data_IF_349069281477
#
_entry.id   IF_349069281477
#
_cell.length_a   1.000
_cell.length_b   1.000
_cell.length_c   1.000
_cell.angle_alpha   90.00
_cell.angle_beta   90.00
_cell.angle_gamma   90.00
#
_symmetry.space_group_name_H-M   'P 1'
#
loop_
_entity.id
_entity.type
_entity.pdbx_description
1 polymer ?
#
# COMPACT_ATOMS: atom_id res chain seq x y z
N UNK A 1 -23.53 16.24 -11.41
CA UNK A 1 -22.54 17.61 -11.17
C UNK A 1 -21.08 16.85 -11.00
N UNK A 2 -20.29 17.05 -11.42
CA UNK A 2 -19.26 16.37 -11.95
C UNK A 2 -18.05 16.90 -10.22
N UNK A 3 -18.16 15.26 -9.83
CA UNK A 3 -17.13 15.95 -8.22
C UNK A 3 -15.65 16.85 -8.78
N UNK A 4 -15.94 17.62 -8.01
CA UNK A 4 -14.10 18.49 -7.44
C UNK A 4 -13.40 17.88 -6.43
N UNK A 5 -11.93 17.57 -6.65
CA UNK A 5 -11.00 16.88 -5.73
C UNK A 5 -11.05 18.43 -5.35
N UNK A 6 -11.35 18.10 -3.29
CA UNK A 6 -10.58 19.16 -2.25
C UNK A 6 -9.48 18.69 -1.52
N UNK A 7 -8.73 19.70 -1.72
CA UNK A 7 -7.08 19.42 -0.76
C UNK A 7 -7.46 18.70 0.72
N UNK A 8 -6.80 17.98 0.84
CA UNK A 8 -6.72 17.13 2.31
C UNK A 8 -6.12 18.71 3.53
N UNK A 9 -6.72 18.01 4.35
CA UNK A 9 -7.75 17.38 5.41
C UNK A 9 -9.00 18.16 4.61
N UNK A 10 -9.84 17.48 4.67
CA UNK A 10 -11.53 17.73 4.27
C UNK A 10 -11.66 18.39 5.75
N UNK A 11 -12.33 19.55 5.74
CA UNK A 11 -13.56 19.96 6.56
C UNK A 11 -14.25 19.24 7.04
N UNK A 12 -14.13 17.91 7.43
CA UNK A 12 -15.05 17.13 7.75
C UNK A 12 -14.78 16.74 9.31
N UNK A 13 -15.81 15.83 10.62
CA UNK A 13 -15.36 15.42 11.09
C UNK A 13 -15.67 13.85 10.78
N UNK A 14 -14.32 12.97 10.78
CA UNK A 14 -13.47 11.87 10.90
C UNK A 14 -13.99 10.68 12.14
N UNK A 15 -14.05 11.52 13.00
CA UNK A 15 -13.95 10.85 14.52
C UNK A 15 -15.47 10.59 15.20
N UNK A 16 -16.61 9.71 13.73
CA UNK A 16 -18.03 9.59 14.38
C UNK A 16 -17.66 8.57 15.16
N UNK A 17 -18.74 8.65 15.79
CA UNK A 17 -19.41 7.53 17.01
C UNK A 17 -18.86 6.07 15.71
N UNK A 18 -19.60 6.05 14.85
CA UNK A 18 -19.49 5.10 13.56
C UNK A 18 -18.22 4.67 13.11
N UNK A 19 -17.51 5.34 12.75
CA UNK A 19 -16.35 5.21 12.41
C UNK A 19 -15.24 4.83 13.72
N UNK A 20 -15.85 5.33 14.63
CA UNK A 20 -14.43 4.81 15.92
C UNK A 20 -14.99 2.86 16.26
N UNK A 21 -16.31 3.19 16.51
CA UNK A 21 -16.33 1.59 16.64
C UNK A 21 -15.42 0.94 15.55
N UNK A 22 -15.94 1.04 14.31
CA UNK A 22 -15.24 0.01 12.87
C UNK A 22 -13.47 -0.28 14.01
N UNK A 23 -13.10 1.16 13.81
CA UNK A 23 -11.62 1.55 14.14
C UNK A 23 -11.07 0.61 15.38
N UNK A 24 -11.98 0.16 16.66
CA UNK A 24 -11.63 -0.79 17.29
C UNK A 24 -11.75 -2.20 17.13
N UNK A 25 -13.15 -2.89 16.01
CA UNK A 25 -12.67 -4.25 15.76
C UNK A 25 -11.39 -4.45 14.81
N UNK A 26 -11.33 -3.13 13.88
CA UNK A 26 -10.00 -3.05 12.54
C UNK A 26 -8.62 -3.27 13.79
N UNK A 27 -8.67 -2.35 15.10
CA UNK A 27 -7.74 -2.40 15.93
C UNK A 27 -7.67 -3.95 16.19
N UNK A 28 -8.11 -4.41 16.78
CA UNK A 28 -8.45 -5.75 17.40
C UNK A 28 -8.08 -6.46 16.37
N UNK A 29 -8.67 -6.94 15.04
CA UNK A 29 -7.93 -7.87 14.18
C UNK A 29 -6.58 -7.90 13.62
N UNK A 30 -6.30 -6.45 13.55
CA UNK A 30 -4.80 -6.24 12.99
C UNK A 30 -3.55 -6.96 14.69
N UNK A 31 -4.15 -6.36 15.82
CA UNK A 31 -2.87 -6.58 17.16
C UNK A 31 -3.08 -8.50 17.02
N UNK A 32 -4.65 -8.86 16.95
CA UNK A 32 -4.51 -10.47 16.48
C UNK A 32 -3.32 -11.22 15.56
N UNK A 33 -3.72 -10.38 14.46
CA UNK A 33 -2.83 -10.95 13.46
C UNK A 33 -1.40 -10.82 13.66
N UNK A 34 -1.14 -9.23 14.29
CA UNK A 34 0.66 -9.14 14.58
C UNK A 34 0.83 -10.24 15.99
N UNK A 35 -0.10 -10.39 17.21
CA UNK A 35 0.34 -11.69 17.67
C UNK A 35 0.84 -13.02 17.07
N UNK A 36 -0.61 -13.05 16.26
CA UNK A 36 -0.26 -14.68 15.66
C UNK A 36 0.97 -14.71 14.31
N UNK A 37 1.70 -14.09 14.05
CA UNK A 37 2.84 -13.78 12.89
C UNK A 37 3.92 -14.09 13.74
N UNK A 38 4.12 -13.67 14.89
CA UNK A 38 5.57 -13.62 15.91
C UNK A 38 5.98 -14.69 15.81
N UNK A 39 4.72 -16.00 15.80
CA UNK A 39 5.46 -17.91 16.23
C UNK A 39 6.07 -18.19 14.38
N UNK A 40 5.80 -17.16 13.59
CA UNK A 40 6.06 -18.28 12.44
C UNK A 40 8.23 -18.06 12.06
N UNK A 41 8.37 -19.30 11.62
CA UNK A 41 9.32 -19.55 11.83
C UNK A 41 10.20 -18.80 10.25
N UNK A 42 9.11 -18.94 8.91
CA UNK A 42 9.83 -18.07 8.29
C UNK A 42 9.22 -17.16 7.83
N UNK A 43 8.53 -15.61 8.07
CA UNK A 43 7.69 -14.51 7.58
C UNK A 43 7.53 -14.51 6.16
N UNK A 44 8.86 -14.41 5.64
CA UNK A 44 8.91 -14.68 4.12
C UNK A 44 8.07 -15.31 3.22
N UNK A 45 7.48 -16.71 3.82
CA UNK A 45 6.53 -17.39 3.15
C UNK A 45 5.27 -16.69 3.17
N UNK A 46 4.85 -16.51 4.48
CA UNK A 46 3.78 -15.70 4.25
C UNK A 46 3.65 -14.32 3.43
N UNK A 47 4.69 -13.34 3.59
CA UNK A 47 4.49 -11.96 2.43
C UNK A 47 4.39 -12.65 1.32
N UNK A 48 4.98 -13.83 0.84
CA UNK A 48 4.55 -13.93 -0.42
C UNK A 48 3.01 -14.94 -1.08
N UNK A 49 2.96 -15.44 -0.09
CA UNK A 49 1.85 -16.02 0.20
C UNK A 49 0.34 -15.12 0.03
N UNK A 50 0.45 -13.97 0.74
CA UNK A 50 -0.52 -13.39 1.01
C UNK A 50 -0.23 -12.33 -0.03
N UNK A 51 0.63 -12.16 -0.56
CA UNK A 51 1.26 -10.74 -1.57
C UNK A 51 0.71 -11.22 -3.23
N UNK A 52 0.74 -12.51 -3.48
CA UNK A 52 -0.31 -13.42 -4.59
C UNK A 52 -1.27 -13.18 -4.61
N UNK A 53 -2.02 -13.82 -3.43
CA UNK A 53 -3.39 -13.55 -3.31
C UNK A 53 -3.85 -11.77 -3.38
N UNK A 54 -3.39 -11.46 -2.40
CA UNK A 54 -4.16 -10.16 -2.38
C UNK A 54 -4.00 -9.24 -4.40
N UNK A 55 -2.72 -9.67 -4.71
CA UNK A 55 -2.29 -9.37 -6.14
C UNK A 55 -3.54 -10.19 -7.28
N UNK A 56 -3.92 -11.12 -6.68
CA UNK A 56 -4.66 -12.14 -8.13
C UNK A 56 -6.16 -11.24 -7.71
N UNK A 57 -7.00 -10.92 -6.57
CA UNK A 57 -7.39 -10.68 -5.94
C UNK A 57 -8.11 -9.15 -6.60
N UNK A 58 -6.89 -8.61 -5.75
CA UNK A 58 -7.24 -6.79 -6.43
C UNK A 58 -7.14 -7.16 -7.76
N UNK A 59 -6.35 -7.64 -8.57
CA UNK A 59 -6.51 -7.81 -10.63
C UNK A 59 -7.73 -7.94 -10.67
N UNK A 60 -8.23 -9.11 -10.44
CA UNK A 60 -9.80 -8.93 -10.50
C UNK A 60 -11.23 -8.44 -10.74
N UNK A 61 -11.01 -7.60 -9.68
CA UNK A 61 -11.15 -6.31 -9.69
C UNK A 61 -11.11 -5.13 -11.19
N UNK A 62 -9.67 -5.34 -12.01
CA UNK A 62 -9.57 -5.04 -12.97
C UNK A 62 -9.90 -5.59 -14.41
N UNK A 63 -11.02 -6.24 -14.35
CA UNK A 63 -10.53 -7.71 -15.13
C UNK A 63 -9.59 -7.88 -15.30
N UNK A 64 -8.65 -8.50 -15.07
CA UNK A 64 -7.80 -9.22 -14.98
C UNK A 64 -7.47 -10.65 -14.09
N UNK A 65 -8.87 -11.67 -14.38
CA UNK A 65 -9.13 -12.81 -14.16
C UNK A 65 -8.04 -13.99 -14.50
N UNK A 66 -7.45 -14.58 -13.44
CA UNK A 66 -6.84 -16.18 -13.71
C UNK A 66 -6.92 -16.79 -12.24
N UNK A 67 -6.28 -17.52 -12.32
CA UNK A 67 -6.91 -18.81 -11.11
C UNK A 67 -5.65 -19.59 -10.67
N UNK A 68 -5.65 -20.18 -9.12
CA UNK A 68 -4.56 -20.33 -8.14
C UNK A 68 -3.53 -21.19 -9.26
N UNK A 69 -4.23 -21.92 -9.71
CA UNK A 69 -3.49 -23.14 -10.71
C UNK A 69 -2.37 -22.74 -11.87
N UNK A 70 -3.42 -21.79 -12.49
CA UNK A 70 -2.59 -20.68 -13.42
C UNK A 70 -1.45 -19.31 -12.57
N UNK A 71 -1.49 -19.15 -11.69
CA UNK A 71 -0.74 -18.49 -11.19
C UNK A 71 0.70 -19.49 -10.58
N UNK A 72 0.30 -20.60 -10.04
CA UNK A 72 1.56 -21.74 -10.20
C UNK A 72 2.27 -22.29 -11.54
N UNK A 73 1.92 -22.28 -12.58
CA UNK A 73 2.20 -22.57 -13.74
C UNK A 73 3.03 -21.92 -14.35
N UNK A 74 4.47 -21.68 -13.84
CA UNK A 74 5.22 -20.81 -14.69
C UNK A 74 5.77 -22.25 -15.71
N UNK A 75 5.76 -22.13 -16.87
CA UNK A 75 6.82 -22.63 -17.77
C UNK A 75 8.50 -22.28 -17.39
N UNK A 76 9.04 -23.25 -17.07
CA UNK A 76 10.73 -23.39 -16.61
C UNK A 76 11.06 -23.36 -18.06
N UNK A 77 10.48 -24.02 -19.41
CA UNK A 77 11.81 -23.87 -20.62
C UNK A 77 11.61 -22.51 -21.16
N UNK A 78 10.55 -22.59 -21.73
CA UNK A 78 10.64 -20.96 -21.88
C UNK A 78 10.74 -19.85 -21.18
N UNK A 79 10.36 -19.40 -19.30
CA UNK A 79 11.33 -18.40 -18.87
C UNK A 79 9.79 -17.70 -18.80
N UNK A 80 8.51 -18.14 -18.62
CA UNK A 80 7.28 -17.13 -19.03
C UNK A 80 6.10 -17.84 -17.90
N UNK A 81 5.23 -17.20 -17.82
CA UNK A 81 4.08 -17.45 -17.43
C UNK A 81 3.07 -17.77 -19.21
N UNK A 82 2.60 -18.91 -18.83
CA UNK A 82 1.63 -19.38 -20.09
C UNK A 82 0.61 -18.54 -20.45
N UNK A 83 -0.30 -17.86 -19.41
CA UNK A 83 -1.08 -16.70 -19.43
C UNK A 83 -0.51 -15.07 -19.02
N UNK A 84 -1.42 -13.87 -19.86
CA UNK A 84 -0.60 -12.59 -19.83
C UNK A 84 -1.56 -12.38 -18.19
N UNK A 85 -2.51 -12.76 -17.62
CA UNK A 85 -3.09 -12.21 -16.91
C UNK A 85 -2.67 -12.96 -15.30
N UNK A 86 -1.68 -14.16 -15.17
CA UNK A 86 -0.85 -14.63 -14.44
C UNK A 86 0.42 -13.72 -14.02
N UNK A 87 0.98 -13.18 -15.42
CA UNK A 87 2.08 -12.52 -15.22
C UNK A 87 2.10 -10.98 -15.04
N UNK A 88 0.60 -10.66 -15.14
CA UNK A 88 0.18 -9.78 -14.51
C UNK A 88 -0.08 -9.45 -12.91
N UNK A 89 -0.63 -10.37 -12.56
CA UNK A 89 -0.45 -10.47 -11.21
C UNK A 89 0.80 -10.96 -10.62
N UNK A 90 1.59 -11.72 -10.76
CA UNK A 90 3.25 -11.77 -10.55
C UNK A 90 3.74 -10.47 -10.39
N UNK A 91 3.46 -9.77 -12.01
CA UNK A 91 4.04 -7.85 -12.01
C UNK A 91 3.84 -7.34 -10.60
N UNK A 92 2.43 -7.38 -9.77
CA UNK A 92 1.85 -6.65 -9.37
C UNK A 92 2.28 -7.05 -7.89
N UNK A 93 2.46 -8.46 -7.57
CA UNK A 93 3.09 -9.23 -6.13
C UNK A 93 4.15 -8.72 -5.87
N UNK A 94 4.82 -8.83 -7.10
CA UNK A 94 6.48 -7.82 -7.51
C UNK A 94 6.55 -6.90 -6.86
N UNK A 95 5.62 -5.64 -7.37
CA UNK A 95 5.46 -4.44 -7.04
C UNK A 95 5.02 -4.34 -5.93
N UNK A 96 3.95 -4.55 -5.27
CA UNK A 96 3.84 -4.45 -3.65
C UNK A 96 5.09 -4.65 -2.79
N UNK A 97 5.68 -5.77 -2.98
CA UNK A 97 6.68 -6.62 -2.08
C UNK A 97 7.91 -5.52 -2.40
N UNK A 98 8.00 -4.84 -3.70
CA UNK A 98 8.82 -3.60 -3.71
C UNK A 98 8.76 -2.62 -3.10
N UNK A 99 7.54 -1.96 -2.85
CA UNK A 99 7.04 -0.76 -2.68
C UNK A 99 7.18 -1.09 -1.24
N UNK A 100 6.81 -2.08 -0.25
CA UNK A 100 6.96 -2.34 0.88
C UNK A 100 8.51 -2.11 1.26
N UNK A 101 9.51 -2.79 0.56
CA UNK A 101 10.86 -2.43 1.17
C UNK A 101 11.33 -1.19 0.81
N UNK A 102 10.77 -0.64 -0.54
CA UNK A 102 11.50 0.87 -0.36
C UNK A 102 10.94 2.02 0.76
N UNK A 103 9.45 1.96 0.93
CA UNK A 103 9.08 2.39 2.25
C UNK A 103 9.73 2.12 3.70
N UNK A 104 9.71 0.68 3.35
CA UNK A 104 10.33 0.39 4.71
C UNK A 104 12.07 1.05 5.08
N UNK A 105 12.91 1.02 3.93
CA UNK A 105 14.23 1.42 4.02
C UNK A 105 14.14 3.01 3.97
N UNK A 106 13.01 3.28 3.43
CA UNK A 106 13.41 5.32 3.50
C UNK A 106 12.34 5.78 4.75
N UNK A 107 11.63 4.67 5.11
CA UNK A 107 10.87 5.69 6.34
C UNK A 107 9.97 6.70 6.50
N UNK A 108 9.33 6.44 4.66
CA UNK A 108 8.50 7.46 4.65
C UNK A 108 8.05 7.33 2.78
N UNK A 109 6.93 7.73 2.95
CA UNK A 109 6.05 7.53 1.44
C UNK A 109 6.15 8.69 0.57
N UNK A 110 7.02 8.85 -0.45
CA UNK A 110 6.84 10.09 -1.40
C UNK A 110 6.74 9.90 -3.09
N UNK A 111 6.20 10.91 -3.48
CA UNK A 111 5.42 10.50 -5.25
C UNK A 111 6.79 10.19 -5.71
N UNK A 112 8.15 10.18 -5.47
CA UNK A 112 8.80 9.31 -6.30
C UNK A 112 8.58 7.76 -6.09
N UNK A 113 8.67 7.32 -4.76
CA UNK A 113 7.77 6.25 -4.52
C UNK A 113 6.83 5.67 -5.07
N UNK A 114 5.89 6.61 -5.19
CA UNK A 114 4.24 5.64 -5.84
C UNK A 114 4.65 5.60 -7.49
N UNK A 115 5.73 6.67 -7.72
CA UNK A 115 6.04 6.86 -9.38
C UNK A 115 7.03 4.98 -9.74
N UNK A 116 7.76 4.91 -9.28
CA UNK A 116 8.77 3.94 -9.22
C UNK A 116 7.72 2.36 -8.77
N UNK A 117 6.80 2.32 -7.75
CA UNK A 117 5.87 0.61 -7.54
C UNK A 117 4.83 0.86 -9.17
N UNK A 118 4.44 2.31 -9.60
CA UNK A 118 3.56 2.32 -10.29
C UNK A 118 4.43 1.80 -11.64
N UNK A 119 5.37 2.37 -12.38
CA UNK A 119 6.26 2.06 -13.00
C UNK A 119 6.74 0.36 -13.15
N UNK A 120 6.63 -0.12 -11.89
CA UNK A 120 6.69 -1.90 -12.08
C UNK A 120 5.84 -2.58 -12.42
N UNK A 121 4.56 -1.66 -12.15
CA UNK A 121 3.44 -2.35 -12.21
C UNK A 121 2.85 -2.14 -13.73
N UNK A 122 3.23 -1.30 -14.33
CA UNK A 122 2.92 -0.98 -15.80
C UNK A 122 4.36 -1.38 -16.26
N UNK A 123 5.07 -1.80 -16.40
CA UNK A 123 6.06 -2.31 -16.79
C UNK A 123 7.14 -1.10 -17.87
N UNK A 124 6.45 0.45 -17.37
CA UNK A 124 6.73 1.83 -17.87
C UNK A 124 7.58 3.13 -16.89
N UNK A 125 7.87 3.96 -17.57
CA UNK A 125 8.25 5.50 -16.68
C UNK A 125 7.33 6.45 -17.41
N UNK A 126 5.85 6.16 -17.01
CA UNK A 126 5.56 7.36 -18.09
C UNK A 126 5.01 8.61 -16.66
N UNK A 127 4.96 8.39 -15.53
CA UNK A 127 4.94 9.48 -14.73
C UNK A 127 3.38 9.89 -14.40
N UNK A 128 3.26 10.73 -14.00
CA UNK A 128 1.84 11.81 -13.81
C UNK A 128 1.59 11.88 -15.45
N UNK A 129 0.27 11.81 -15.34
CA UNK A 129 -0.40 11.78 -16.78
C UNK A 129 -0.22 13.45 -16.79
N UNK A 130 -0.01 14.06 -18.65
CA UNK A 130 -0.12 15.16 -18.92
C UNK A 130 -0.97 15.72 -20.00
N UNK A 131 -1.25 14.65 -20.38
CA UNK A 131 -2.40 14.67 -21.63
C UNK A 131 -3.94 14.61 -20.98
N UNK A 132 -4.68 15.72 -21.03
CA UNK A 132 -6.23 15.91 -21.36
C UNK A 132 -6.85 14.58 -21.51
N UNK A 133 -7.83 14.90 -21.25
CA UNK A 133 -9.28 13.49 -21.96
C UNK A 133 -9.46 12.00 -21.20
N UNK A 134 -8.78 12.10 -19.88
CA UNK A 134 -9.31 11.13 -19.71
C UNK A 134 -10.44 10.93 -18.90
N UNK A 135 -11.77 10.14 -18.84
CA UNK A 135 -12.91 10.13 -18.24
C UNK A 135 -12.88 8.95 -17.95
N UNK A 136 -13.77 8.49 -16.71
CA UNK A 136 -15.08 7.26 -16.34
C UNK A 136 -16.02 7.56 -17.03
N UNK A 137 -16.45 6.74 -17.57
CA UNK A 137 -17.53 6.54 -18.62
C UNK A 137 -17.91 5.41 -17.77
N UNK A 138 -19.83 5.44 -17.74
CA UNK A 138 -20.48 4.09 -17.94
C UNK A 138 -20.38 3.76 -19.57
N UNK A 139 -20.46 2.50 -19.13
CA UNK A 139 -19.87 1.53 -20.88
C UNK A 139 -21.49 1.04 -21.64
N UNK A 140 -22.20 1.23 -20.53
CA UNK A 140 -23.86 0.89 -21.38
C UNK A 140 -24.62 2.16 -22.00
N UNK A 141 -24.32 3.24 -21.02
CA UNK A 141 -25.17 4.70 -21.38
C UNK A 141 -23.83 6.09 -22.10
N UNK A 142 -22.73 5.63 -22.26
CA UNK A 142 -21.63 6.14 -22.72
C UNK A 142 -21.46 7.74 -21.63
N UNK A 143 -22.34 7.99 -20.62
CA UNK A 143 -21.99 8.74 -20.09
C UNK A 143 -21.22 9.50 -19.21
N UNK A 144 -20.08 10.37 -19.12
CA UNK A 144 -19.46 10.35 -17.94
C UNK A 144 -19.46 10.13 -16.56
N UNK A 145 -19.00 9.49 -15.55
CA UNK A 145 -19.49 9.32 -14.60
C UNK A 145 -18.96 10.69 -13.66
N UNK A 146 -17.34 10.71 -14.14
CA UNK A 146 -16.74 11.40 -13.45
C UNK A 146 -15.31 11.73 -14.54
N UNK A 147 -14.92 12.81 -14.13
CA UNK A 147 -13.53 13.46 -15.01
C UNK A 147 -12.79 14.17 -13.90
N UNK A 148 -11.49 13.28 -13.88
CA UNK A 148 -10.26 13.59 -12.53
C UNK A 148 -10.15 15.02 -13.26
N UNK A 149 -8.50 15.21 -12.42
CA UNK A 149 -7.71 16.25 -13.05
C UNK A 149 -7.17 16.26 -14.52
N UNK A 150 -7.42 17.40 -15.05
CA UNK A 150 -6.54 17.26 -16.35
C UNK A 150 -5.34 18.04 -16.51
N UNK A 151 -5.17 18.17 -15.59
CA UNK A 151 -3.88 19.45 -16.36
C UNK A 151 -2.80 19.09 -15.32
N UNK A 152 -1.65 18.53 -15.34
CA UNK A 152 -0.14 18.12 -14.84
C UNK A 152 0.26 18.94 -13.51
N UNK A 153 0.14 20.15 -13.22
CA UNK A 153 -0.10 21.21 -11.99
C UNK A 153 -1.07 20.40 -10.89
N UNK A 154 -2.29 20.52 -11.61
CA UNK A 154 -3.21 19.89 -10.40
C UNK A 154 -3.01 18.70 -10.02
N UNK A 155 -2.85 17.69 -11.02
CA UNK A 155 -2.52 16.00 -10.38
C UNK A 155 -1.25 16.33 -9.67
N UNK A 156 -0.32 17.27 -10.05
CA UNK A 156 1.45 17.01 -8.87
C UNK A 156 0.52 17.79 -7.84
N UNK A 157 -0.46 19.18 -7.45
CA UNK A 157 -0.37 19.70 -6.29
C UNK A 157 -1.11 18.58 -5.43
N UNK A 158 -2.15 17.98 -5.91
CA UNK A 158 -3.11 17.00 -5.54
C UNK A 158 -2.49 15.83 -4.75
N UNK A 159 -1.27 15.33 -5.87
CA UNK A 159 -0.87 13.90 -4.98
C UNK A 159 0.30 15.02 -4.10
N UNK A 160 0.84 15.64 -3.87
CA UNK A 160 1.90 16.47 -2.66
C UNK A 160 1.02 16.70 -1.55
N UNK A 161 -0.45 17.52 -1.91
CA UNK A 161 -1.32 17.13 -0.67
C UNK A 161 -1.29 15.86 -0.24
N UNK A 162 -1.57 14.83 -0.42
CA UNK A 162 -1.78 13.76 -0.33
C UNK A 162 -0.98 13.06 0.54
N UNK A 163 0.49 13.29 -0.28
CA UNK A 163 1.87 12.90 0.58
C UNK A 163 1.97 13.73 1.58
N UNK A 164 1.83 14.59 2.03
CA UNK A 164 1.75 15.79 3.39
C UNK A 164 1.34 15.19 4.50
N UNK A 165 -0.40 14.61 4.26
CA UNK A 165 -1.33 13.67 4.92
C UNK A 165 -0.62 12.87 5.57
N UNK A 166 0.17 11.59 4.83
CA UNK A 166 0.52 10.59 5.09
C UNK A 166 1.80 10.97 5.77
N UNK A 167 3.02 12.10 5.84
CA UNK A 167 3.58 11.87 6.44
C UNK A 167 3.63 12.49 7.92
N UNK A 168 2.91 13.28 7.85
CA UNK A 168 2.40 13.89 9.19
C UNK A 168 1.78 12.93 10.44
N UNK A 169 1.44 12.13 9.79
CA UNK A 169 1.22 10.54 10.28
C UNK A 169 2.54 9.42 11.14
N UNK A 170 3.12 9.14 10.23
CA UNK A 170 4.57 8.83 10.36
C UNK A 170 5.86 8.84 11.34
N UNK A 171 5.82 10.58 11.05
CA UNK A 171 6.79 10.94 12.32
C UNK A 171 6.60 11.13 13.70
N UNK A 172 5.03 11.11 13.74
CA UNK A 172 4.70 10.51 15.14
C UNK A 172 4.66 9.30 15.54
N UNK A 173 4.82 8.54 14.89
CA UNK A 173 5.02 7.43 15.54
C UNK A 173 6.56 6.75 15.61
N UNK A 174 7.40 7.17 15.02
CA UNK A 174 8.94 6.79 15.49
C UNK A 174 9.30 8.15 16.28
N UNK A 175 8.75 9.09 16.96
CA UNK A 175 9.04 9.97 17.99
C UNK A 175 8.96 9.73 19.21
N UNK A 176 7.98 8.56 19.33
CA UNK A 176 7.03 8.11 20.57
C UNK A 176 7.72 6.51 20.81
N UNK A 177 8.61 5.88 20.09
CA UNK A 177 9.61 4.48 20.28
C UNK A 177 10.82 4.71 20.54
N UNK A 178 11.31 5.62 20.50
CA UNK A 178 12.62 5.85 20.98
C UNK A 178 13.02 6.77 22.57
N UNK A 179 11.74 7.26 23.10
CA UNK A 179 11.65 7.58 24.44
C UNK A 179 11.03 6.72 25.66
N UNK A 180 10.63 5.31 25.12
CA UNK A 180 10.37 4.04 26.14
C UNK A 180 11.12 2.81 26.23
N UNK A 181 12.19 3.10 25.22
CA UNK A 181 13.57 2.14 25.69
C UNK A 181 14.66 2.46 26.10
N UNK A 182 14.41 3.71 27.29
CA UNK A 182 15.31 4.19 28.05
C UNK A 182 15.81 3.59 29.95
N UNK A 183 14.75 2.74 29.88
CA UNK A 183 15.22 1.93 31.43
C UNK A 183 15.19 0.44 31.23
N UNK A 184 16.62 0.16 31.19
CA UNK A 184 16.82 -1.19 31.67
C UNK A 184 17.67 -1.00 33.10
N UNK A 185 17.40 -1.23 34.06
CA UNK A 185 17.74 -2.10 35.10
C UNK A 185 19.53 -1.60 35.52
N UNK A 186 18.90 -0.78 36.84
CA UNK A 186 20.44 -0.92 37.44
C UNK A 186 20.29 -1.75 38.23
N UNK A 187 21.85 -2.65 38.14
CA UNK A 187 21.80 -3.99 38.96
C UNK A 187 22.68 -3.50 40.43
N UNK A 188 21.97 -4.28 41.02
CA UNK A 188 21.84 -4.22 42.60
C UNK A 188 23.37 -4.90 42.10
N UNK A 189 25.03 -4.84 42.47
CA UNK A 189 25.81 -5.76 42.88
C UNK A 189 26.27 -4.97 44.42
N UNK A 190 25.97 -6.11 45.52
CA UNK A 190 26.52 -5.99 46.51
C UNK A 190 26.84 -7.17 47.40
N UNK A 191 28.23 -7.54 47.34
CA UNK A 191 28.60 -8.86 48.14
C UNK A 191 30.03 -8.19 48.66
N UNK A 192 29.83 -7.71 50.10
CA UNK A 192 30.98 -7.23 50.71
C UNK A 192 32.19 -8.54 51.25
N UNK A 193 33.44 -9.15 50.35
CA UNK A 193 33.87 -9.68 51.44
C UNK A 193 34.23 -9.74 52.79
N UNK A 194 33.60 -10.65 53.63
CA UNK A 194 34.35 -11.35 54.66
C UNK A 194 32.94 -12.54 56.03
#
# INVERSE_FOLDING_TARGET
>A
MIYKISPLPLDIDLETKAVLKKVTSARSALAELKGSVVGIPNETILINTLSLQEAKDSSAIENIVTTQDELYQFDTFAEKFKNVAAKEVHTYAGALRSGFEIVRKAGFLSNNHILEIQGTIEANNAGFRRVPGTLLKNDLTGETVYMPPQSYDEIVDLMSNLKKIYQRRLVKRLGSAYQNGGHSSSIRKHSPFL
#
